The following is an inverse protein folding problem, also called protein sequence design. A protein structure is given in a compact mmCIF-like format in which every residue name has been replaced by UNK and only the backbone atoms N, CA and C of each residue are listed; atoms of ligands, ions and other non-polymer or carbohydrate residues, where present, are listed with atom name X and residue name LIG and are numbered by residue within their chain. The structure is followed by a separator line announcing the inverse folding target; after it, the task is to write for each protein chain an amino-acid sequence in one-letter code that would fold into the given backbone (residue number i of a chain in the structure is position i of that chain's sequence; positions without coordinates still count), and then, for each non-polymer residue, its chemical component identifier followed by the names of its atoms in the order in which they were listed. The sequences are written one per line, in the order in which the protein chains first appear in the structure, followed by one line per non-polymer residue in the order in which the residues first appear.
data_IF_709431002936
#
_entry.id   IF_709431002936
#
_cell.length_a   1.000
_cell.length_b   1.000
_cell.length_c   1.000
_cell.angle_alpha   90.00
_cell.angle_beta   90.00
_cell.angle_gamma   90.00
#
_symmetry.space_group_name_H-M   'P 1'
#
loop_
_entity.id
_entity.type
_entity.pdbx_description
1 polymer ?
#
# COMPACT_ATOMS: atom_id res chain seq x y z
N UNK A 1 39.10 39.18 -9.83
CA UNK A 1 37.74 39.25 -9.79
C UNK A 1 36.92 38.02 -9.86
N UNK A 2 36.35 37.74 -9.06
CA UNK A 2 35.68 36.16 -8.62
C UNK A 2 33.88 37.01 -9.25
N UNK A 3 33.45 36.38 -10.34
CA UNK A 3 32.41 36.07 -10.77
C UNK A 3 31.59 35.23 -10.03
N UNK A 4 31.11 35.50 -8.87
CA UNK A 4 29.92 35.09 -8.12
C UNK A 4 28.64 34.43 -9.08
N UNK A 5 28.91 33.35 -9.70
CA UNK A 5 27.42 32.66 -10.05
C UNK A 5 26.38 32.52 -9.13
N UNK A 6 25.60 33.51 -8.95
CA UNK A 6 24.25 33.24 -8.14
C UNK A 6 23.07 32.23 -8.90
N UNK A 7 22.94 31.49 -8.01
CA UNK A 7 21.71 30.57 -8.41
C UNK A 7 20.57 31.36 -9.06
N UNK A 8 20.27 30.92 -10.25
CA UNK A 8 18.92 31.26 -10.67
C UNK A 8 17.71 30.98 -10.35
N UNK A 9 17.51 31.63 -8.88
CA UNK A 9 15.93 31.10 -8.01
C UNK A 9 14.73 31.29 -8.83
N UNK A 10 14.83 32.25 -9.66
CA UNK A 10 13.67 32.56 -10.41
C UNK A 10 12.87 31.47 -11.22
N UNK A 11 14.54 30.75 -11.80
CA UNK A 11 13.92 29.58 -12.54
C UNK A 11 13.70 28.12 -11.73
N UNK A 12 14.04 28.01 -10.71
CA UNK A 12 13.90 26.86 -9.38
C UNK A 12 12.41 27.76 -9.17
N UNK A 13 11.78 28.33 -8.69
CA UNK A 13 10.65 28.28 -7.93
C UNK A 13 9.07 28.38 -9.57
N UNK A 14 9.71 29.03 -10.61
CA UNK A 14 8.65 28.36 -11.73
C UNK A 14 8.82 26.66 -11.96
N UNK A 15 9.81 26.19 -11.98
CA UNK A 15 10.11 24.98 -11.84
C UNK A 15 9.21 24.19 -10.85
N UNK A 16 9.05 24.57 -9.80
CA UNK A 16 8.23 24.15 -8.74
C UNK A 16 6.58 24.28 -8.68
N UNK A 17 6.48 25.62 -9.38
CA UNK A 17 4.72 25.67 -9.73
C UNK A 17 4.46 24.69 -10.78
N UNK A 18 5.39 25.16 -11.38
CA UNK A 18 4.72 23.53 -12.28
C UNK A 18 5.00 22.30 -12.32
N UNK A 19 5.85 21.84 -11.25
CA UNK A 19 5.39 20.51 -10.62
C UNK A 19 4.10 19.86 -9.65
N UNK A 20 4.13 20.85 -8.87
CA UNK A 20 2.56 21.28 -8.37
C UNK A 20 1.52 21.02 -9.28
N UNK A 21 1.84 21.99 -10.45
CA UNK A 21 0.55 22.08 -11.37
C UNK A 21 0.28 20.59 -11.52
N UNK A 22 0.94 20.03 -12.24
CA UNK A 22 1.09 18.63 -12.67
C UNK A 22 0.92 17.93 -11.82
N UNK A 23 0.91 17.69 -10.44
CA UNK A 23 0.83 16.60 -9.51
C UNK A 23 -1.07 16.91 -9.68
N UNK A 24 -1.10 18.03 -9.62
CA UNK A 24 -2.75 18.42 -9.27
C UNK A 24 -3.65 18.42 -10.21
N UNK A 25 -3.11 18.08 -11.66
CA UNK A 25 -3.44 17.49 -12.88
C UNK A 25 -3.54 16.20 -12.84
N UNK A 26 -2.03 15.47 -12.67
CA UNK A 26 -2.80 13.96 -12.11
C UNK A 26 -3.41 13.76 -11.48
N UNK A 27 -3.42 14.10 -9.90
CA UNK A 27 -4.20 13.84 -9.11
C UNK A 27 -6.17 14.08 -9.39
N UNK A 28 -6.14 15.50 -10.46
CA UNK A 28 -7.43 14.90 -10.89
C UNK A 28 -7.92 14.14 -11.87
N UNK A 29 -6.74 13.49 -12.62
CA UNK A 29 -7.09 12.51 -13.94
C UNK A 29 -7.18 11.59 -12.69
N UNK A 30 -6.69 10.70 -12.23
CA UNK A 30 -6.53 9.66 -11.17
C UNK A 30 -7.89 9.93 -10.50
N UNK A 31 -8.60 10.86 -9.95
CA UNK A 31 -9.63 10.82 -8.89
C UNK A 31 -10.95 10.39 -10.11
N UNK A 32 -10.81 10.89 -11.02
CA UNK A 32 -11.87 10.96 -12.78
C UNK A 32 -11.71 9.39 -12.97
N UNK A 33 -10.91 8.75 -13.12
CA UNK A 33 -10.60 7.19 -13.35
C UNK A 33 -11.31 6.43 -12.47
N UNK A 34 -10.73 6.52 -11.31
CA UNK A 34 -11.27 6.03 -10.26
C UNK A 34 -12.90 6.47 -9.52
N UNK A 35 -13.56 7.49 -10.39
CA UNK A 35 -14.70 7.65 -9.63
C UNK A 35 -15.60 6.78 -10.74
N UNK A 36 -15.31 7.16 -12.17
CA UNK A 36 -15.69 6.28 -13.66
C UNK A 36 -15.53 4.83 -13.18
N UNK A 37 -14.26 4.01 -13.10
CA UNK A 37 -14.63 2.79 -12.30
C UNK A 37 -14.96 1.90 -11.44
N UNK A 38 -14.85 3.18 -10.66
CA UNK A 38 -16.49 2.33 -9.10
C UNK A 38 -17.84 2.25 -10.15
N UNK A 39 -18.38 3.62 -10.37
CA UNK A 39 -19.79 3.38 -10.76
C UNK A 39 -20.15 2.54 -11.62
N UNK A 40 -19.14 2.18 -12.55
CA UNK A 40 -18.79 1.05 -13.30
C UNK A 40 -19.07 -0.76 -12.84
N UNK A 41 -18.14 -0.78 -11.89
CA UNK A 41 -17.68 -1.89 -10.80
C UNK A 41 -19.11 -1.81 -9.87
N UNK A 42 -19.63 -0.43 -9.46
CA UNK A 42 -21.32 -0.88 -9.09
C UNK A 42 -22.01 -1.57 -9.54
N UNK A 43 -21.95 -0.61 -11.02
CA UNK A 43 -23.31 -1.46 -11.55
C UNK A 43 -23.29 -2.77 -12.10
N UNK A 44 -21.85 -3.46 -12.56
CA UNK A 44 -21.67 -4.64 -12.67
C UNK A 44 -21.81 -5.76 -11.49
N UNK A 45 -21.21 -5.28 -10.02
CA UNK A 45 -21.93 -5.90 -8.84
C UNK A 45 -23.80 -5.82 -9.16
N UNK A 46 -24.34 -4.80 -9.15
CA UNK A 46 -25.83 -4.74 -9.12
C UNK A 46 -26.45 -6.01 -9.59
N UNK A 47 -25.76 -6.39 -11.17
CA UNK A 47 -26.35 -6.94 -11.87
C UNK A 47 -25.98 -8.62 -11.50
N UNK A 48 -24.86 -8.92 -11.70
CA UNK A 48 -24.16 -9.82 -10.75
C UNK A 48 -24.20 -10.63 -9.49
N UNK A 49 -24.35 -9.77 -8.54
CA UNK A 49 -24.04 -10.11 -6.78
C UNK A 49 -24.77 -11.69 -6.72
N UNK A 50 -26.46 -11.55 -7.08
CA UNK A 50 -26.77 -12.64 -6.77
C UNK A 50 -26.24 -13.86 -7.69
N UNK A 51 -26.03 -13.92 -8.34
CA UNK A 51 -24.96 -14.67 -9.32
C UNK A 51 -23.61 -15.68 -8.27
N UNK A 52 -22.96 -14.56 -8.08
CA UNK A 52 -21.82 -14.46 -7.56
C UNK A 52 -22.21 -15.06 -6.29
N UNK A 53 -23.49 -14.73 -5.12
CA UNK A 53 -23.59 -15.32 -4.02
C UNK A 53 -23.86 -16.66 -4.12
N UNK A 54 -24.63 -17.10 -4.75
CA UNK A 54 -24.93 -18.28 -5.30
C UNK A 54 -24.32 -19.19 -5.86
N UNK A 55 -22.92 -19.10 -6.54
CA UNK A 55 -21.98 -19.50 -6.92
C UNK A 55 -20.78 -19.89 -5.17
N UNK A 56 -20.76 -19.16 -4.64
CA UNK A 56 -19.92 -18.82 -3.76
C UNK A 56 -20.62 -20.14 -2.70
N UNK A 57 -22.22 -20.46 -2.33
CA UNK A 57 -22.81 -21.06 -1.84
C UNK A 57 -22.44 -22.55 -2.00
N UNK A 58 -23.00 -23.01 -3.76
CA UNK A 58 -23.30 -23.97 -3.91
C UNK A 58 -21.56 -24.33 -4.28
N UNK A 59 -20.34 -23.35 -4.07
CA UNK A 59 -19.43 -23.86 -4.03
C UNK A 59 -19.06 -24.47 -2.52
N UNK A 60 -19.73 -23.42 -1.36
CA UNK A 60 -18.80 -24.25 -0.34
C UNK A 60 -19.99 -25.73 0.06
N UNK A 61 -21.11 -25.53 -0.62
CA UNK A 61 -21.81 -26.67 -0.47
C UNK A 61 -21.18 -28.08 -1.07
N UNK A 62 -20.56 -28.16 -2.11
CA UNK A 62 -19.95 -29.23 -2.95
C UNK A 62 -18.66 -29.14 -1.99
N UNK A 63 -18.11 -28.53 -1.10
CA UNK A 63 -16.86 -28.90 -0.59
C UNK A 63 -17.05 -29.42 0.62
N UNK A 64 -17.96 -29.22 1.41
CA UNK A 64 -18.27 -29.79 2.43
C UNK A 64 -19.29 -31.36 2.32
N UNK A 65 -19.99 -31.55 1.03
CA UNK A 65 -20.76 -32.77 0.04
C UNK A 65 -18.57 -33.82 0.03
N UNK A 66 -17.94 -32.92 -0.69
CA UNK A 66 -16.71 -33.75 -1.35
C UNK A 66 -15.95 -34.35 0.46
N UNK A 67 -16.23 -33.38 1.52
CA UNK A 67 -15.43 -33.50 2.77
C UNK A 67 -16.36 -35.00 3.60
N UNK A 68 -17.42 -34.71 3.60
CA UNK A 68 -18.49 -35.75 4.09
C UNK A 68 -18.49 -37.05 3.60
N UNK A 69 -18.25 -37.09 2.32
CA UNK A 69 -17.81 -38.00 1.28
C UNK A 69 -16.68 -38.99 1.81
N UNK A 70 -15.42 -38.40 1.68
CA UNK A 70 -13.98 -38.54 2.33
C UNK A 70 -14.24 -39.33 3.51
N UNK A 71 -14.85 -38.65 4.32
CA UNK A 71 -15.29 -39.02 6.17
C UNK A 71 -15.62 -40.74 6.03
N UNK A 72 -16.70 -40.53 5.38
CA UNK A 72 -17.24 -41.73 5.35
C UNK A 72 -16.21 -42.98 4.63
N UNK A 73 -16.04 -42.19 3.37
CA UNK A 73 -14.74 -43.78 3.11
C UNK A 73 -13.98 -43.67 3.82
N UNK A 74 -13.21 -42.93 5.00
CA UNK A 74 -12.18 -43.55 6.09
C UNK A 74 -12.81 -44.01 7.07
N UNK A 75 -13.99 -43.84 7.36
CA UNK A 75 -15.00 -44.80 8.50
C UNK A 75 -14.98 -46.18 8.15
N UNK A 76 -15.34 -46.26 6.68
CA UNK A 76 -15.48 -47.27 5.87
C UNK A 76 -14.12 -48.16 6.29
N UNK A 77 -13.52 -47.82 5.45
CA UNK A 77 -11.86 -48.27 5.55
C UNK A 77 -10.96 -48.78 6.90
N UNK A 78 -11.39 -47.81 7.91
CA UNK A 78 -11.43 -48.08 9.44
C UNK A 78 -11.93 -49.11 9.78
N UNK A 79 -13.15 -49.61 9.60
CA UNK A 79 -14.07 -51.15 9.85
C UNK A 79 -13.58 -52.36 8.96
N UNK A 80 -12.69 -52.05 8.02
CA UNK A 80 -11.83 -52.82 7.44
C UNK A 80 -10.59 -53.91 8.08
N UNK A 81 -10.26 -55.17 7.98
CA UNK A 81 -9.59 -55.87 9.04
C UNK A 81 -8.51 -55.97 8.92
N UNK A 82 -8.26 -54.71 7.50
CA UNK A 82 -6.74 -54.93 6.48
C UNK A 82 -6.35 -53.39 7.10
N UNK A 83 -7.34 -52.14 7.89
CA UNK A 83 -6.91 -51.21 7.81
C UNK A 83 -5.68 -50.96 8.91
N UNK A 84 -4.68 -49.93 7.85
CA UNK A 84 -3.50 -49.28 8.73
C UNK A 84 -3.85 -48.05 8.41
N UNK A 85 -3.01 -47.46 9.84
CA UNK A 85 -3.40 -45.62 10.02
C UNK A 85 -2.07 -45.30 9.06
N UNK A 86 -2.47 -44.34 7.98
CA UNK A 86 -1.71 -43.76 7.94
C UNK A 86 -0.82 -43.15 8.40
N UNK A 87 0.94 -43.14 8.79
CA UNK A 87 1.71 -42.50 9.47
C UNK A 87 1.92 -41.73 8.93
N UNK A 88 1.40 -39.99 9.82
CA UNK A 88 1.23 -38.98 8.96
C UNK A 88 3.23 -38.88 8.58
N UNK A 89 2.96 -37.81 7.46
CA UNK A 89 4.34 -37.54 7.74
C UNK A 89 4.58 -36.07 8.61
N UNK A 90 5.39 -36.42 9.11
CA UNK A 90 6.04 -35.29 10.14
C UNK A 90 6.04 -34.01 9.08
N UNK A 91 5.22 -33.32 9.26
CA UNK A 91 5.50 -31.88 8.61
C UNK A 91 6.58 -30.92 9.06
N UNK A 92 7.73 -31.07 8.02
CA UNK A 92 9.28 -30.73 8.73
C UNK A 92 8.35 -28.96 8.68
N UNK A 93 8.88 -28.45 9.44
CA UNK A 93 8.42 -27.00 9.94
C UNK A 93 9.09 -26.71 8.85
N UNK A 94 8.22 -25.92 7.37
CA UNK A 94 9.21 -24.74 6.33
C UNK A 94 9.62 -23.60 7.55
N UNK A 95 10.92 -23.43 7.83
CA UNK A 95 11.42 -22.60 8.16
C UNK A 95 10.41 -21.46 8.02
N UNK A 96 9.97 -20.71 8.29
CA UNK A 96 9.14 -19.33 8.40
C UNK A 96 10.77 -18.51 7.75
N UNK A 97 10.90 -18.42 6.59
CA UNK A 97 11.47 -17.30 5.91
C UNK A 97 10.75 -15.78 6.69
N UNK A 98 10.75 -15.87 8.06
CA UNK A 98 10.85 -14.57 9.07
C UNK A 98 11.64 -13.85 8.10
N UNK A 99 11.52 -12.68 7.31
CA UNK A 99 12.23 -11.38 7.57
C UNK A 99 12.79 -11.16 8.76
N UNK A 100 13.24 -11.56 9.16
CA UNK A 100 14.16 -11.03 10.19
C UNK A 100 14.88 -9.68 9.04
N UNK A 101 14.34 -8.65 9.18
CA UNK A 101 15.22 -7.55 9.07
C UNK A 101 16.36 -7.53 10.27
N UNK A 102 17.88 -7.77 9.59
CA UNK A 102 18.73 -8.44 9.85
C UNK A 102 19.51 -7.89 11.72
N UNK A 103 19.36 -8.58 12.44
CA UNK A 103 19.66 -8.16 13.76
C UNK A 103 20.75 -6.74 13.25
N UNK A 104 21.12 -6.86 12.99
CA UNK A 104 22.14 -5.40 12.40
C UNK A 104 21.29 -4.29 12.33
N UNK A 105 19.93 -4.05 11.14
CA UNK A 105 19.14 -2.88 10.70
C UNK A 105 18.04 -2.78 12.46
N UNK A 106 17.74 -3.67 12.73
CA UNK A 106 17.56 -3.19 14.63
C UNK A 106 18.28 -2.63 15.38
N UNK A 107 19.44 -2.55 15.44
CA UNK A 107 20.49 -1.97 15.85
C UNK A 107 20.73 -0.72 15.13
N UNK A 108 21.00 -0.73 14.16
CA UNK A 108 21.17 0.80 13.46
C UNK A 108 19.78 1.92 13.81
N UNK A 109 18.84 1.16 13.29
CA UNK A 109 17.67 1.81 13.92
C UNK A 109 16.90 2.30 14.91
N UNK A 110 17.80 1.45 16.27
CA UNK A 110 17.90 2.12 17.68
C UNK A 110 18.87 3.16 17.74
N UNK A 111 20.21 2.80 17.50
CA UNK A 111 21.16 4.09 17.75
C UNK A 111 21.03 5.28 16.88
N UNK A 112 20.38 5.71 15.53
CA UNK A 112 20.22 6.51 15.02
C UNK A 112 18.62 6.82 15.57
N UNK A 113 17.86 6.46 16.31
CA UNK A 113 16.68 6.66 17.46
C UNK A 113 17.38 8.03 18.44
N UNK A 114 18.34 7.28 18.98
CA UNK A 114 18.83 7.39 20.70
C UNK A 114 19.57 8.82 20.41
N UNK A 115 20.28 8.97 19.00
CA UNK A 115 20.97 9.77 18.75
C UNK A 115 20.18 10.90 18.41
N UNK A 116 19.26 11.33 17.76
CA UNK A 116 18.31 12.16 16.62
C UNK A 116 17.39 12.63 18.48
N UNK A 117 17.08 11.49 19.25
CA UNK A 117 16.08 11.73 20.69
C UNK A 117 17.35 12.30 21.41
N UNK A 118 18.27 12.84 21.29
CA UNK A 118 19.17 13.51 22.56
C UNK A 118 19.46 14.93 21.93
N UNK A 119 18.97 15.41 21.01
CA UNK A 119 19.00 16.57 20.25
C UNK A 119 17.61 17.54 20.13
N UNK A 120 16.50 16.63 20.43
CA UNK A 120 14.91 16.87 20.04
C UNK A 120 14.43 17.19 21.19
N UNK A 121 14.89 16.62 21.97
CA UNK A 121 14.11 15.98 23.33
C UNK A 121 13.81 17.13 24.31
N UNK A 122 12.39 17.68 24.38
CA UNK A 122 11.60 18.84 24.96
C UNK A 122 12.43 18.87 25.93
N UNK A 123 13.06 18.47 27.21
CA UNK A 123 13.66 18.93 28.09
C UNK A 123 14.55 19.94 27.86
N UNK A 124 15.75 19.94 26.76
CA UNK A 124 16.50 20.09 26.55
C UNK A 124 16.27 22.08 26.01
N UNK A 125 15.04 21.74 26.14
CA UNK A 125 14.33 23.21 25.50
C UNK A 125 13.71 23.90 26.59
N UNK A 126 13.44 23.44 27.87
CA UNK A 126 12.74 23.86 28.79
C UNK A 126 12.60 24.97 29.52
N UNK A 127 13.33 25.54 28.99
CA UNK A 127 13.87 27.55 29.42
C UNK A 127 13.19 28.62 27.85
N UNK A 128 12.77 27.67 27.25
CA UNK A 128 12.26 28.57 25.51
C UNK A 128 11.26 27.77 25.06
N UNK A 129 9.83 28.36 25.68
CA UNK A 129 8.53 27.92 25.42
C UNK A 129 8.30 27.96 23.85
N UNK A 130 8.67 28.28 23.04
CA UNK A 130 8.12 28.44 21.94
C UNK A 130 8.64 27.08 21.06
N UNK A 131 9.97 26.82 21.73
CA UNK A 131 11.02 25.56 21.60
C UNK A 131 10.77 24.36 21.68
N UNK A 132 9.92 24.08 23.17
CA UNK A 132 9.22 22.97 23.21
C UNK A 132 8.06 22.40 22.62
N UNK A 133 7.35 23.23 22.36
CA UNK A 133 6.42 22.77 21.47
C UNK A 133 7.02 22.02 20.03
N UNK A 134 8.16 22.82 19.67
CA UNK A 134 7.85 22.17 18.07
C UNK A 134 9.07 21.31 18.56
N UNK A 135 9.76 20.80 19.95
CA UNK A 135 10.62 20.02 20.25
C UNK A 135 9.30 18.79 20.30
N UNK A 136 8.11 18.86 20.79
CA UNK A 136 7.44 17.94 21.08
C UNK A 136 6.78 17.47 19.87
N UNK A 137 6.71 18.59 18.81
CA UNK A 137 5.89 18.14 17.36
C UNK A 137 7.25 16.67 17.05
N UNK A 138 8.35 17.64 16.71
CA UNK A 138 9.68 16.68 16.26
C UNK A 138 9.83 15.37 16.40
N UNK A 139 9.63 15.28 17.65
CA UNK A 139 9.90 14.38 19.02
C UNK A 139 8.76 13.22 18.21
N UNK A 140 7.70 13.90 18.12
CA UNK A 140 6.51 12.82 18.21
C UNK A 140 6.42 12.08 16.47
N UNK A 141 6.77 12.80 15.55
CA UNK A 141 6.87 12.40 14.58
C UNK A 141 8.21 11.37 14.41
N UNK A 142 9.31 11.49 15.01
CA UNK A 142 10.50 10.44 15.16
C UNK A 142 9.83 9.54 15.83
N UNK A 143 9.01 9.24 16.84
CA UNK A 143 8.23 8.33 17.22
C UNK A 143 7.54 7.51 16.34
N UNK A 144 6.61 8.24 15.10
CA UNK A 144 5.99 7.82 14.67
C UNK A 144 7.33 6.82 13.74
N UNK A 145 7.58 7.55 13.01
CA UNK A 145 9.08 6.82 11.72
C UNK A 145 9.92 5.60 12.74
N UNK A 146 9.88 5.83 14.04
CA UNK A 146 10.90 4.52 14.88
C UNK A 146 9.62 3.64 14.34
N UNK A 147 8.63 3.59 14.72
CA UNK A 147 7.33 2.51 15.28
C UNK A 147 7.38 1.59 13.48
N UNK A 148 6.80 2.56 12.77
CA UNK A 148 6.19 2.29 11.26
C UNK A 148 7.06 2.38 10.10
N UNK A 149 8.23 3.28 10.16
CA UNK A 149 9.17 3.68 9.19
C UNK A 149 10.09 2.59 8.85
N UNK A 150 10.74 2.97 7.53
CA UNK A 150 11.99 1.80 7.54
C UNK A 150 13.29 2.18 7.49
N UNK A 151 14.35 1.91 8.16
CA UNK A 151 15.53 2.36 7.94
C UNK A 151 15.96 3.48 7.36
N UNK A 152 15.92 3.25 6.08
CA UNK A 152 15.86 4.30 5.12
C UNK A 152 15.10 6.29 5.39
N UNK A 153 14.16 5.94 6.42
CA UNK A 153 13.41 7.16 6.61
C UNK A 153 13.71 8.08 7.41
N UNK A 154 14.33 6.84 8.73
CA UNK A 154 14.96 7.29 9.51
C UNK A 154 16.27 7.93 9.56
N UNK A 155 16.96 7.63 8.87
CA UNK A 155 18.16 8.17 8.19
C UNK A 155 17.69 9.66 8.08
N UNK A 156 17.01 9.66 6.88
CA UNK A 156 16.44 10.69 6.35
C UNK A 156 16.29 11.96 7.36
N UNK A 157 15.33 11.15 8.16
CA UNK A 157 14.49 12.13 9.54
C UNK A 157 15.84 12.37 10.16
N UNK A 158 16.86 11.61 10.76
CA UNK A 158 17.95 12.06 11.66
C UNK A 158 18.55 12.76 11.23
N UNK A 159 19.13 12.61 9.22
CA UNK A 159 20.04 14.14 8.86
C UNK A 159 18.97 14.94 8.56
N UNK A 160 17.50 15.49 8.52
CA UNK A 160 16.76 16.61 8.69
C UNK A 160 17.09 16.97 10.31
N UNK A 161 17.02 16.28 11.39
CA UNK A 161 17.34 16.87 12.60
C UNK A 161 19.15 17.59 12.68
N UNK A 162 19.56 16.91 12.24
CA UNK A 162 21.45 17.03 12.52
C UNK A 162 21.45 18.46 11.76
N UNK A 163 20.91 18.17 10.60
CA UNK A 163 20.79 19.55 9.74
C UNK A 163 20.27 21.11 10.54
N UNK A 164 20.03 20.74 11.31
CA UNK A 164 19.11 22.20 12.16
C UNK A 164 17.78 22.42 11.69
N UNK A 165 17.76 22.35 10.97
CA UNK A 165 16.39 22.79 10.10
C UNK A 165 15.16 22.39 10.40
N UNK A 166 15.19 21.19 11.57
CA UNK A 166 13.74 20.78 12.14
C UNK A 166 13.62 22.08 13.36
N UNK A 167 14.52 22.20 14.18
CA UNK A 167 14.36 23.28 15.35
C UNK A 167 14.27 24.61 15.09
N UNK A 168 14.38 25.21 13.61
CA UNK A 168 14.33 26.56 13.24
C UNK A 168 13.23 26.44 12.58
N UNK A 169 12.16 26.63 13.06
CA UNK A 169 10.69 27.76 12.44
C UNK A 169 10.55 28.60 12.92
N UNK A 170 11.52 29.44 11.68
CA UNK A 170 11.10 30.85 11.88
C UNK A 170 12.23 31.11 13.07
N UNK A 171 13.18 32.13 12.66
CA UNK A 171 13.58 33.60 12.13
C UNK A 171 14.60 33.21 11.10
N UNK A 172 15.35 32.79 10.68
CA UNK A 172 16.55 32.82 9.89
C UNK A 172 16.38 32.52 8.38
N UNK A 173 15.41 33.04 7.42
CA UNK A 173 14.93 32.70 6.27
C UNK A 173 16.42 33.21 5.13
N UNK A 174 16.97 33.79 5.69
CA UNK A 174 18.00 33.98 4.91
C UNK A 174 19.57 33.65 4.60
N UNK A 175 19.97 32.71 5.70
CA UNK A 175 21.16 31.96 5.57
C UNK A 175 21.22 30.48 4.91
N UNK A 176 21.38 30.30 3.88
CA UNK A 176 21.89 28.73 3.71
C UNK A 176 21.01 27.91 2.80
N UNK A 177 20.21 28.33 1.08
CA UNK A 177 20.61 27.41 -0.11
C UNK A 177 20.82 25.92 0.16
N UNK A 178 20.00 24.99 1.09
CA UNK A 178 19.96 24.15 1.09
C UNK A 178 18.64 23.27 1.17
N UNK A 179 17.24 24.21 1.73
CA UNK A 179 16.28 23.21 1.06
C UNK A 179 14.94 23.36 -0.03
N UNK A 180 15.52 24.57 -0.95
CA UNK A 180 14.88 23.91 -2.41
C UNK A 180 15.30 22.24 -3.14
N UNK A 181 16.45 22.43 -2.95
CA UNK A 181 16.81 20.76 -3.64
C UNK A 181 16.02 19.46 -2.99
N UNK A 182 15.26 19.26 -1.30
CA UNK A 182 14.78 18.74 -0.80
C UNK A 182 13.29 18.84 -1.26
N UNK A 183 12.92 19.66 -1.42
CA UNK A 183 11.71 20.61 -2.02
C UNK A 183 10.90 19.55 -3.36
N UNK A 184 12.22 20.01 -3.81
CA UNK A 184 12.43 19.89 -5.96
C UNK A 184 12.46 17.92 -5.87
N UNK A 185 13.36 17.67 -4.55
CA UNK A 185 13.00 15.97 -5.12
C UNK A 185 11.53 14.92 -4.55
N UNK A 186 11.23 15.73 -3.38
CA UNK A 186 10.02 15.44 -3.14
C UNK A 186 8.61 15.38 -3.92
N UNK A 187 8.51 17.05 -4.71
CA UNK A 187 7.37 16.43 -6.08
C UNK A 187 8.16 15.77 -6.96
N UNK A 188 9.20 15.55 -6.95
CA UNK A 188 9.35 14.80 -8.52
C UNK A 188 9.17 13.03 -7.76
N UNK A 189 9.40 12.96 -6.63
CA UNK A 189 8.89 11.44 -5.91
C UNK A 189 7.41 11.14 -6.35
N UNK A 190 6.55 12.33 -5.90
CA UNK A 190 5.42 12.26 -5.56
C UNK A 190 4.85 12.45 -6.69
N UNK A 191 4.87 13.15 -7.93
CA UNK A 191 4.76 12.97 -9.51
C UNK A 191 4.93 11.36 -9.81
N UNK A 192 5.75 11.35 -9.60
CA UNK A 192 6.25 9.90 -9.97
C UNK A 192 5.21 8.06 -9.33
N UNK A 193 5.23 8.95 -8.11
CA UNK A 193 4.15 7.54 -7.29
C UNK A 193 2.94 7.87 -8.55
N UNK A 194 2.48 9.06 -8.62
CA UNK A 194 1.10 9.18 -9.05
C UNK A 194 1.26 9.11 -10.57
N UNK A 195 1.96 8.98 -10.72
CA UNK A 195 2.28 8.40 -12.54
C UNK A 195 2.07 7.03 -12.79
N UNK A 196 2.65 6.50 -11.51
CA UNK A 196 2.74 5.07 -11.23
C UNK A 196 1.35 4.25 -11.12
N UNK A 197 0.43 4.83 -10.10
CA UNK A 197 -1.05 4.99 -9.70
C UNK A 197 -1.65 5.04 -10.71
N UNK A 198 -1.45 5.70 -11.49
CA UNK A 198 -2.38 6.56 -12.53
C UNK A 198 -2.47 4.97 -13.60
N UNK A 199 -0.56 4.72 -14.15
CA UNK A 199 -0.74 3.34 -14.67
C UNK A 199 -1.45 2.39 -14.13
N UNK A 200 -1.53 1.90 -12.67
CA UNK A 200 -1.92 1.24 -12.13
C UNK A 200 -3.85 1.07 -12.51
N UNK A 201 -4.48 1.89 -12.32
CA UNK A 201 -5.78 2.54 -12.60
C UNK A 201 -6.07 2.07 -14.11
N UNK A 202 -5.13 2.84 -15.04
CA UNK A 202 -5.19 2.71 -16.18
C UNK A 202 -5.47 1.06 -16.54
N UNK A 203 -4.14 0.50 -16.44
CA UNK A 203 -4.37 -1.19 -16.41
C UNK A 203 -5.17 -2.21 -15.76
N UNK A 204 -6.36 -1.56 -14.88
CA UNK A 204 -7.49 -2.43 -14.49
C UNK A 204 -8.16 -2.74 -15.56
N UNK A 205 -8.46 -4.15 -15.53
CA UNK A 205 -9.41 -4.50 -16.74
C UNK A 205 -10.88 -3.76 -16.73
N UNK A 206 -11.34 -3.34 -15.62
CA UNK A 206 -12.66 -2.62 -15.72
C UNK A 206 -12.89 -1.07 -16.33
N UNK A 207 -11.39 -0.41 -16.21
CA UNK A 207 -11.13 0.70 -17.02
C UNK A 207 -10.75 0.52 -18.56
N UNK A 208 -10.33 -0.32 -18.72
CA UNK A 208 -9.80 -0.69 -20.06
C UNK A 208 -11.53 -1.29 -21.03
N UNK A 209 -12.20 -2.18 -19.91
CA UNK A 209 -13.61 -2.39 -20.85
C UNK A 209 -14.48 -1.10 -20.96
N UNK A 210 -13.92 -0.54 -20.12
CA UNK A 210 -14.72 1.40 -20.33
C UNK A 210 -14.14 1.99 -21.13
N UNK A 211 -13.25 1.84 -21.55
CA UNK A 211 -12.46 2.91 -22.76
C UNK A 211 -12.18 2.04 -24.06
N UNK A 212 -11.97 0.56 -23.98
CA UNK A 212 -11.94 0.03 -25.26
C UNK A 212 -13.34 -0.63 -25.86
N UNK A 213 -14.68 -0.98 -25.01
CA UNK A 213 -15.64 -1.60 -25.66
C UNK A 213 -16.28 -0.17 -26.43
N UNK A 214 -17.36 -0.60 -27.44
CA UNK A 214 -18.03 0.30 -28.06
C UNK A 214 -19.51 0.38 -27.18
N UNK A 215 -19.66 -0.81 -26.29
CA UNK A 215 -20.72 -0.05 -25.38
C UNK A 215 -20.32 -1.10 -23.99
N UNK A 216 -19.67 -0.64 -23.05
CA UNK A 216 -19.26 -1.52 -21.79
C UNK A 216 -20.43 -2.59 -21.36
N UNK A 217 -21.60 -1.87 -21.07
CA UNK A 217 -22.75 -3.19 -21.05
C UNK A 217 -22.72 -4.19 -21.59
N UNK A 218 -21.52 -4.47 -22.54
CA UNK A 218 -21.79 -6.18 -23.52
C UNK A 218 -20.79 -7.07 -22.44
N UNK A 219 -19.63 -6.59 -21.70
CA UNK A 219 -19.18 -7.11 -21.00
C UNK A 219 -19.76 -7.77 -19.89
N UNK A 220 -21.02 -6.66 -19.32
CA UNK A 220 -21.76 -7.59 -18.19
C UNK A 220 -22.43 -8.66 -18.81
N UNK A 221 -22.57 -8.68 -19.53
CA UNK A 221 -23.74 -9.71 -20.85
C UNK A 221 -22.65 -11.15 -20.67
N UNK A 222 -21.51 -10.99 -20.65
CA UNK A 222 -20.39 -11.89 -21.35
C UNK A 222 -20.12 -12.32 -19.71
N UNK A 223 -20.08 -11.76 -19.06
CA UNK A 223 -20.10 -11.95 -17.28
C UNK A 223 -21.16 -13.17 -16.80
N UNK A 224 -22.14 -12.28 -17.52
CA UNK A 224 -23.21 -13.58 -17.13
C UNK A 224 -23.67 -14.35 -17.59
N UNK A 225 -22.88 -14.66 -19.17
CA UNK A 225 -23.52 -16.08 -19.45
C UNK A 225 -22.07 -16.86 -18.94
N UNK A 226 -20.75 -16.14 -18.22
CA UNK A 226 -19.93 -17.12 -17.53
C UNK A 226 -20.37 -17.63 -16.04
N UNK A 227 -21.17 -17.04 -15.74
CA UNK A 227 -21.87 -17.12 -14.30
C UNK A 227 -23.05 -18.41 -14.31
N UNK A 228 -24.08 -17.94 -15.62
CA UNK A 228 -24.91 -18.73 -15.50
C UNK A 228 -24.46 -20.18 -16.35
N UNK A 229 -23.65 -20.59 -16.61
CA UNK A 229 -22.84 -21.87 -17.36
C UNK A 229 -21.94 -22.44 -16.03
N UNK A 230 -21.42 -21.77 -15.30
CA UNK A 230 -20.79 -22.40 -14.07
C UNK A 230 -21.34 -22.60 -12.81
N UNK A 231 -23.35 -21.47 -12.63
CA UNK A 231 -23.93 -22.34 -11.80
C UNK A 231 -24.62 -23.44 -12.07
N UNK A 232 -24.79 -23.58 -13.51
CA UNK A 232 -25.33 -25.04 -14.08
C UNK A 232 -24.51 -25.84 -13.85
N UNK A 233 -23.47 -26.09 -14.01
CA UNK A 233 -22.13 -26.90 -13.37
C UNK A 233 -22.35 -27.38 -11.97
N UNK A 234 -22.20 -26.13 -11.20
CA UNK A 234 -22.36 -26.38 -9.60
C UNK A 234 -23.79 -26.99 -9.32
N UNK A 235 -24.86 -26.76 -9.46
CA UNK A 235 -25.86 -27.18 -9.42
C UNK A 235 -26.09 -28.42 -9.94
N UNK A 236 -25.81 -29.20 -11.18
CA UNK A 236 -25.76 -30.40 -11.26
C UNK A 236 -24.64 -31.31 -10.21
N UNK A 237 -23.93 -30.60 -9.67
CA UNK A 237 -23.01 -31.18 -8.70
C UNK A 237 -23.45 -31.92 -7.58
N UNK A 238 -23.96 -30.19 -7.17
CA UNK A 238 -25.04 -30.15 -5.95
C UNK A 238 -26.46 -30.83 -5.55
N UNK A 239 -26.79 -31.39 -6.63
CA UNK A 239 -28.05 -31.77 -6.81
C UNK A 239 -28.35 -33.03 -5.59
N UNK A 240 -27.77 -33.20 -5.12
CA UNK A 240 -27.75 -34.48 -4.53
C UNK A 240 -27.30 -34.64 -2.88
N UNK A 241 -27.08 -33.27 -2.91
CA UNK A 241 -26.51 -32.62 -1.44
C UNK A 241 -28.04 -33.13 -0.03
#
# INVERSE_FOLDING_TARGET
MFKQNLPNTKNSIQEQLSLKAQIQALKGELQAIEHETSVFEASLRAILIDMIIEEQELSDLYRRMQKAKKQKRLEQKKRGKNYIDPIGIKSIPKQKIVATESKEVEKEKKRLYREAMLHVHPDKFSMNEDKVDLATEVTSKLIEIYKTGNLRELELFHAHIFSGNALLQTEDADRAHSGSAIEDSYLKQEKEALEQQLILAKNRQTYRVLKDYENPMHFAEELRLYYTDRLFKLRKRTRKA
#
